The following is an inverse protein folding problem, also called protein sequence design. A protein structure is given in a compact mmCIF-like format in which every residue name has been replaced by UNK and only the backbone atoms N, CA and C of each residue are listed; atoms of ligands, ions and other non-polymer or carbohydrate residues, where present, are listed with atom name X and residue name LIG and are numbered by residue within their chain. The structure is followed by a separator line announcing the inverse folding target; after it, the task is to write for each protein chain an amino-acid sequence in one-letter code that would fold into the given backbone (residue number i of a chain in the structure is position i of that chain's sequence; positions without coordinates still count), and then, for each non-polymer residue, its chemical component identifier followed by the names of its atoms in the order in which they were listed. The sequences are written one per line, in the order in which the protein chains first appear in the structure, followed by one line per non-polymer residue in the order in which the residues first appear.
data_IF_516727598421
#
_entry.id   IF_516727598421
#
_cell.length_a   1.000
_cell.length_b   1.000
_cell.length_c   1.000
_cell.angle_alpha   90.00
_cell.angle_beta   90.00
_cell.angle_gamma   90.00
#
_symmetry.space_group_name_H-M   'P 1'
#
loop_
_entity.id
_entity.type
_entity.pdbx_description
1 polymer ?
#
# COMPACT_ATOMS: atom_id res chain seq x y z
N UNK A 1 -9.87 26.03 -6.28
CA UNK A 1 -9.10 24.64 -6.34
C UNK A 1 -10.24 23.70 -6.60
N UNK A 2 -10.59 22.93 -7.78
CA UNK A 2 -11.72 21.65 -7.64
C UNK A 2 -10.94 20.61 -6.63
N UNK A 3 -11.46 20.30 -5.89
CA UNK A 3 -11.41 19.23 -5.33
C UNK A 3 -10.86 17.44 -5.75
N UNK A 4 -10.17 17.42 -5.63
CA UNK A 4 -10.10 16.00 -6.87
C UNK A 4 -10.48 15.38 -5.12
N UNK A 5 -11.72 14.29 -6.32
CA UNK A 5 -12.53 13.28 -5.19
C UNK A 5 -11.80 11.97 -4.99
N UNK A 6 -11.80 11.97 -4.34
CA UNK A 6 -10.46 10.34 -3.40
C UNK A 6 -11.51 8.99 -2.94
N UNK A 7 -12.82 9.19 -3.90
CA UNK A 7 -13.85 8.56 -2.69
C UNK A 7 -13.59 6.58 -2.28
N UNK A 8 -12.52 6.15 -3.22
CA UNK A 8 -12.03 4.96 -2.54
C UNK A 8 -10.80 4.92 -1.32
N UNK A 9 -10.52 5.80 -1.54
CA UNK A 9 -9.29 6.47 -0.20
C UNK A 9 -10.46 6.55 0.96
N UNK A 10 -11.19 7.28 1.03
CA UNK A 10 -12.06 7.55 2.00
C UNK A 10 -13.25 6.61 2.33
N UNK A 11 -13.44 5.90 1.62
CA UNK A 11 -13.98 4.50 1.52
C UNK A 11 -13.58 3.43 2.25
N UNK A 12 -11.94 3.70 2.34
CA UNK A 12 -11.56 2.14 2.66
C UNK A 12 -10.76 2.92 4.23
N UNK A 13 -10.84 3.98 4.30
CA UNK A 13 -10.45 4.87 6.14
C UNK A 13 -11.35 4.43 6.81
N UNK A 14 -12.64 4.64 6.42
CA UNK A 14 -13.88 4.79 6.87
C UNK A 14 -14.15 3.37 7.21
N UNK A 15 -14.45 2.09 6.69
CA UNK A 15 -14.19 0.90 6.61
C UNK A 15 -13.06 0.26 7.88
N UNK A 16 -11.73 0.80 7.66
CA UNK A 16 -10.55 0.21 9.15
C UNK A 16 -11.40 1.43 10.51
N UNK A 17 -11.27 2.79 10.21
CA UNK A 17 -12.29 2.89 11.17
C UNK A 17 -13.15 2.21 12.06
N UNK A 18 -14.42 1.87 11.73
CA UNK A 18 -15.76 0.76 11.39
C UNK A 18 -14.99 -0.36 12.40
N UNK A 19 -14.09 -0.76 11.60
CA UNK A 19 -13.32 -2.25 12.52
C UNK A 19 -13.20 -2.19 13.56
N UNK A 20 -12.18 -1.33 13.74
CA UNK A 20 -11.52 -0.75 14.51
C UNK A 20 -11.93 -0.42 16.42
N UNK A 21 -13.45 -0.19 15.51
CA UNK A 21 -13.74 0.31 17.02
C UNK A 21 -14.85 -0.98 17.35
N UNK A 22 -15.16 -1.98 16.14
CA UNK A 22 -16.16 -3.36 16.61
C UNK A 22 -15.48 -4.78 16.30
N UNK A 23 -14.63 -5.05 17.31
CA UNK A 23 -14.35 -6.28 17.31
C UNK A 23 -14.82 -7.24 16.76
N UNK A 24 -16.24 -7.38 16.61
CA UNK A 24 -16.79 -8.39 15.40
C UNK A 24 -16.74 -8.46 14.23
N UNK A 25 -16.67 -7.15 13.78
CA UNK A 25 -16.41 -6.52 12.75
C UNK A 25 -14.68 -7.16 11.60
N UNK A 26 -14.16 -7.11 13.38
CA UNK A 26 -12.36 -7.50 12.93
C UNK A 26 -12.40 -8.97 12.72
N UNK A 27 -13.16 -9.62 13.49
CA UNK A 27 -13.49 -11.25 13.31
C UNK A 27 -13.87 -11.44 12.43
N UNK A 28 -14.59 -10.81 11.57
CA UNK A 28 -15.49 -10.93 10.26
C UNK A 28 -14.68 -10.97 8.73
N UNK A 29 -13.39 -10.13 9.13
CA UNK A 29 -12.97 -8.97 7.94
C UNK A 29 -11.08 -9.62 8.13
N UNK A 30 -11.00 -10.11 9.30
CA UNK A 30 -10.01 -10.56 9.24
C UNK A 30 -9.77 -12.09 8.18
N UNK A 31 -8.47 -11.90 7.84
CA UNK A 31 -7.96 -12.85 6.57
C UNK A 31 -7.62 -14.26 7.41
N UNK A 32 -8.55 -15.36 7.74
CA UNK A 32 -8.05 -16.22 8.32
C UNK A 32 -8.33 -17.30 7.60
N UNK A 33 -7.26 -18.02 6.50
CA UNK A 33 -6.71 -18.76 5.72
C UNK A 33 -7.23 -19.84 5.92
N UNK A 34 -7.55 -20.55 6.77
CA UNK A 34 -8.45 -21.62 6.45
C UNK A 34 -9.72 -21.29 6.15
N UNK A 35 -10.39 -20.79 6.58
CA UNK A 35 -11.95 -20.27 6.69
C UNK A 35 -11.83 -19.50 5.07
N UNK A 36 -11.24 -18.70 5.10
CA UNK A 36 -11.35 -18.31 2.99
C UNK A 36 -11.36 -19.29 2.26
N UNK A 37 -10.34 -20.18 2.38
CA UNK A 37 -10.38 -21.66 1.86
C UNK A 37 -11.85 -22.45 1.99
N UNK A 38 -12.52 -22.39 3.09
CA UNK A 38 -13.79 -23.18 3.06
C UNK A 38 -14.97 -22.20 2.62
N UNK A 39 -14.75 -21.01 1.98
CA UNK A 39 -15.83 -20.41 0.86
C UNK A 39 -16.18 -19.24 1.67
N UNK A 40 -15.14 -18.66 2.57
CA UNK A 40 -15.78 -17.13 3.00
C UNK A 40 -14.74 -16.50 2.10
N UNK A 41 -15.30 -15.98 1.16
CA UNK A 41 -13.98 -15.98 -0.05
C UNK A 41 -13.63 -14.27 0.36
N UNK A 42 -14.71 -13.37 0.87
CA UNK A 42 -14.27 -12.09 1.03
C UNK A 42 -12.98 -11.65 2.18
N UNK A 43 -12.94 -12.88 2.79
CA UNK A 43 -11.30 -12.83 3.50
C UNK A 43 -10.49 -12.16 2.97
N UNK A 44 -10.46 -12.79 1.15
CA UNK A 44 -8.82 -12.37 0.97
C UNK A 44 -8.63 -10.98 0.57
N UNK A 45 -9.90 -10.08 0.73
CA UNK A 45 -9.77 -8.64 0.19
C UNK A 45 -10.34 -8.06 1.50
N UNK A 46 -10.59 -8.47 2.68
CA UNK A 46 -11.28 -7.92 3.82
C UNK A 46 -10.00 -7.78 4.98
N UNK A 47 -9.56 -8.38 4.71
CA UNK A 47 -8.10 -8.81 5.89
C UNK A 47 -7.23 -7.79 6.14
N UNK A 48 -7.56 -6.90 4.80
CA UNK A 48 -5.99 -5.69 5.20
C UNK A 48 -7.04 -4.74 5.58
N UNK A 49 -8.01 -4.14 5.87
CA UNK A 49 -8.98 -3.65 6.44
C UNK A 49 -8.93 -3.39 7.87
N UNK A 50 -8.66 -4.55 8.24
CA UNK A 50 -8.51 -4.43 9.99
C UNK A 50 -7.25 -4.84 10.65
N UNK A 51 -6.84 -4.64 11.96
CA UNK A 51 -5.62 -4.64 12.17
C UNK A 51 -5.82 -5.36 13.75
N UNK A 52 -4.49 -5.26 14.68
CA UNK A 52 -4.26 -6.22 15.61
C UNK A 52 -4.28 -5.25 16.74
N UNK A 53 -4.06 -3.92 16.61
CA UNK A 53 -3.97 -3.36 18.13
C UNK A 53 -3.83 -1.38 17.23
N UNK A 54 -4.30 -0.61 18.29
CA UNK A 54 -4.30 0.47 17.66
C UNK A 54 -3.13 1.55 17.35
N UNK A 55 -2.32 0.92 17.64
CA UNK A 55 -0.51 1.50 16.56
C UNK A 55 -0.31 0.67 15.64
N UNK A 56 -0.61 -0.41 15.29
CA UNK A 56 -0.80 -0.77 13.91
C UNK A 56 -2.00 -0.04 13.13
N UNK A 57 -3.12 0.27 13.60
CA UNK A 57 -4.21 0.49 12.99
C UNK A 57 -3.38 1.97 12.56
N UNK A 58 -3.19 2.74 13.21
CA UNK A 58 -2.84 4.20 13.19
C UNK A 58 -1.70 4.23 12.15
N UNK A 59 -0.68 3.62 12.50
CA UNK A 59 0.25 3.81 11.51
C UNK A 59 -0.34 3.52 9.87
N UNK A 60 -0.83 2.42 9.78
CA UNK A 60 -1.27 1.88 8.42
C UNK A 60 -1.78 2.50 7.48
N UNK A 61 -3.27 3.21 8.90
CA UNK A 61 -4.16 3.87 7.99
C UNK A 61 -3.72 5.20 7.60
N UNK A 62 -2.76 5.77 8.55
CA UNK A 62 -2.05 7.02 8.28
C UNK A 62 -1.00 7.05 6.67
N UNK A 63 -0.79 5.85 6.72
CA UNK A 63 0.35 5.69 5.40
C UNK A 63 -0.64 5.39 4.21
N UNK A 64 -1.59 4.40 4.15
CA UNK A 64 -2.70 4.63 3.87
C UNK A 64 -3.16 5.88 3.11
N UNK A 65 -4.22 7.04 4.00
CA UNK A 65 -4.63 7.51 3.42
C UNK A 65 -4.07 8.83 2.76
N UNK A 66 -2.86 8.67 2.66
CA UNK A 66 -1.60 9.87 2.38
C UNK A 66 -1.29 9.73 1.22
N UNK A 67 -1.04 8.26 0.53
CA UNK A 67 -0.39 7.13 -0.01
C UNK A 67 -1.64 7.07 -1.08
N UNK A 68 -2.70 6.79 -0.99
CA UNK A 68 -3.71 6.14 -1.17
C UNK A 68 -4.07 7.23 -2.25
N UNK A 69 -4.23 8.74 -1.52
CA UNK A 69 -4.98 10.07 -2.09
C UNK A 69 -3.76 10.36 -3.28
N UNK A 70 -2.92 10.42 -3.36
CA UNK A 70 -1.89 10.81 -3.98
C UNK A 70 -2.36 9.74 -5.26
N UNK A 71 -2.32 8.53 -5.54
CA UNK A 71 -2.14 7.56 -6.43
C UNK A 71 -3.37 7.64 -6.72
N UNK A 72 -4.44 7.90 -6.31
CA UNK A 72 -6.18 7.66 -6.67
C UNK A 72 -6.12 9.14 -7.68
N UNK A 73 -5.61 10.01 -6.95
CA UNK A 73 -6.19 11.36 -7.89
C UNK A 73 -4.94 11.33 -8.96
N UNK A 74 -3.92 10.90 -9.11
CA UNK A 74 -2.94 10.82 -10.06
C UNK A 74 -3.13 9.63 -11.07
N UNK A 75 -3.70 8.81 -10.94
CA UNK A 75 -3.58 7.34 -11.35
C UNK A 75 -5.06 7.06 -11.49
N UNK A 76 -5.89 7.96 -11.59
CA UNK A 76 -7.83 7.61 -11.32
C UNK A 76 -8.18 6.49 -11.84
N UNK A 77 -8.06 6.20 -13.49
CA UNK A 77 -8.24 4.67 -14.01
C UNK A 77 -7.54 4.13 -14.07
N UNK A 78 -6.34 3.21 -13.26
CA UNK A 78 -5.46 2.16 -13.22
C UNK A 78 -5.65 2.52 -11.76
N UNK A 79 -6.17 3.08 -11.07
CA UNK A 79 -6.03 2.95 -9.53
C UNK A 79 -6.91 2.10 -8.88
N UNK A 80 -7.84 1.42 -9.09
CA UNK A 80 -8.52 0.98 -8.26
C UNK A 80 -8.56 -0.61 -8.88
N UNK A 81 -8.33 -0.71 -10.20
CA UNK A 81 -7.84 -2.19 -10.43
C UNK A 81 -6.76 -2.74 -10.18
N UNK A 82 -5.62 -1.68 -10.23
CA UNK A 82 -4.25 -1.94 -9.26
C UNK A 82 -4.40 -2.06 -8.08
N UNK A 83 -5.31 -1.63 -7.37
CA UNK A 83 -5.49 -1.53 -5.70
C UNK A 83 -6.24 -3.16 -5.44
N UNK A 84 -7.31 -3.24 -6.34
CA UNK A 84 -8.02 -4.93 -6.35
C UNK A 84 -6.82 -6.07 -6.05
N UNK A 85 -6.30 -5.55 -7.29
CA UNK A 85 -5.19 -6.82 -7.51
C UNK A 85 -3.97 -7.28 -6.69
N UNK A 86 -3.63 -5.89 -6.34
CA UNK A 86 -2.58 -6.24 -5.71
C UNK A 86 -3.23 -6.98 -4.43
N UNK A 87 -4.29 -6.30 -3.53
CA UNK A 87 -4.57 -7.00 -2.36
C UNK A 87 -5.19 -8.38 -2.86
N UNK A 88 -5.73 -9.11 -4.15
CA UNK A 88 -5.60 -10.04 -3.85
C UNK A 88 -4.36 -10.82 -4.41
N UNK A 89 -3.30 -10.64 -4.77
CA UNK A 89 -1.62 -11.02 -5.19
C UNK A 89 -1.07 -10.82 -3.58
N UNK A 90 -1.19 -10.16 -2.95
CA UNK A 90 -0.74 -10.09 -1.46
C UNK A 90 -1.11 -11.14 -0.78
N UNK A 91 -2.85 -11.51 -0.68
CA UNK A 91 -3.24 -12.39 -0.10
C UNK A 91 -2.96 -13.77 -0.66
N UNK A 92 -2.57 -14.21 -1.56
CA UNK A 92 -2.36 -15.18 -2.29
C UNK A 92 -1.24 -15.57 -1.99
N UNK A 93 -0.10 -14.52 -2.40
CA UNK A 93 1.54 -15.23 -2.06
C UNK A 93 1.66 -15.39 -1.00
N UNK A 94 0.90 -14.83 0.69
CA UNK A 94 1.21 -15.12 1.59
C UNK A 94 0.75 -16.63 2.01
N UNK A 95 -0.81 -16.75 1.45
CA UNK A 95 -1.44 -18.43 1.49
C UNK A 95 -0.15 -19.17 0.59
N UNK A 96 0.58 -18.55 -0.20
CA UNK A 96 1.29 -19.88 -0.64
C UNK A 96 3.04 -20.11 -0.02
N UNK A 97 3.62 -18.88 0.11
CA UNK A 97 4.56 -18.50 0.86
C UNK A 97 4.66 -18.99 2.52
N UNK A 98 4.01 -18.53 2.95
CA UNK A 98 3.74 -18.57 4.47
C UNK A 98 2.34 -19.20 5.07
N UNK A 99 2.66 -20.34 4.71
CA UNK A 99 1.17 -21.69 4.83
C UNK A 99 1.17 -22.05 6.21
N UNK A 100 2.31 -21.94 7.38
CA UNK A 100 2.10 -21.78 8.43
C UNK A 100 1.25 -20.85 9.25
N UNK A 101 1.35 -19.30 8.71
CA UNK A 101 0.42 -18.38 8.94
C UNK A 101 -1.64 -18.83 9.34
N UNK A 102 -1.98 -18.84 10.46
CA UNK A 102 -3.54 -18.62 10.65
C UNK A 102 -3.87 -17.72 10.08
N UNK A 103 -3.94 -16.24 9.84
CA UNK A 103 -3.98 -14.97 10.09
C UNK A 103 -3.61 -13.87 9.43
N UNK A 104 -3.85 -13.41 8.72
CA UNK A 104 -3.14 -11.92 8.35
C UNK A 104 -4.50 -10.56 8.74
N UNK A 105 -3.27 -9.45 9.10
CA UNK A 105 -4.25 -8.25 9.21
C UNK A 105 -3.18 -6.97 8.97
N UNK A 106 -3.92 -5.87 8.25
CA UNK A 106 -3.38 -4.51 8.35
C UNK A 106 -3.28 -4.55 6.61
N UNK A 107 -3.23 -3.51 5.99
CA UNK A 107 -2.96 -2.43 5.04
C UNK A 107 -1.56 -1.76 4.85
N UNK A 108 -0.46 -2.38 5.51
CA UNK A 108 1.22 -2.52 5.37
C UNK A 108 1.46 -3.09 4.12
N UNK A 109 1.20 -3.78 3.62
CA UNK A 109 1.89 -4.82 2.24
C UNK A 109 0.92 -3.91 0.82
N UNK A 110 -0.40 -2.98 0.91
CA UNK A 110 -0.90 -2.07 0.04
C UNK A 110 -0.02 -0.99 0.10
N UNK A 111 0.27 -0.12 1.39
CA UNK A 111 1.24 1.06 1.68
C UNK A 111 2.71 0.25 0.95
N UNK A 112 3.19 -0.56 1.08
CA UNK A 112 4.20 -0.66 0.45
C UNK A 112 3.89 -0.38 -1.05
N UNK A 113 3.04 -0.95 -1.63
CA UNK A 113 2.58 -1.12 -2.88
C UNK A 113 2.34 0.15 -3.59
N UNK A 114 1.72 1.10 -2.82
CA UNK A 114 1.15 2.63 -3.43
C UNK A 114 2.28 3.21 -3.29
N UNK A 115 3.43 2.87 -2.50
CA UNK A 115 4.94 3.81 -2.01
C UNK A 115 5.66 3.35 -3.52
N UNK A 116 5.87 2.42 -3.48
CA UNK A 116 6.26 1.41 -4.41
C UNK A 116 5.94 2.72 -6.14
N UNK A 117 4.72 2.07 -6.07
CA UNK A 117 4.55 2.88 -7.72
C UNK A 117 3.99 4.29 -7.79
N UNK A 118 4.20 4.90 -6.53
CA UNK A 118 4.69 6.74 -6.18
C UNK A 118 5.64 6.70 -6.98
N UNK A 119 6.74 6.16 -6.46
CA UNK A 119 8.21 6.55 -6.42
C UNK A 119 9.12 6.18 -7.53
N UNK A 120 8.55 4.79 -8.03
CA UNK A 120 9.22 4.26 -9.11
C UNK A 120 8.60 5.32 -10.09
N UNK A 121 7.68 5.49 -10.73
CA UNK A 121 6.53 6.13 -11.49
C UNK A 121 7.52 7.68 -11.20
N UNK A 122 7.73 8.32 -10.20
CA UNK A 122 8.28 9.76 -9.96
C UNK A 122 9.66 9.74 -10.67
N UNK A 123 10.74 8.67 -10.31
CA UNK A 123 11.71 8.13 -10.76
C UNK A 123 12.07 8.50 -12.27
N UNK A 124 11.07 7.49 -12.80
CA UNK A 124 10.87 7.75 -14.52
C UNK A 124 10.54 8.63 -14.82
N UNK A 125 9.62 9.40 -13.98
CA UNK A 125 9.35 10.78 -15.08
C UNK A 125 10.27 11.77 -15.00
N UNK A 126 10.84 11.72 -13.36
CA UNK A 126 12.31 13.00 -13.65
C UNK A 126 13.06 12.31 -14.10
N UNK A 127 13.55 11.00 -14.53
CA UNK A 127 14.54 11.03 -15.77
C UNK A 127 14.72 11.38 -17.35
N UNK A 128 13.45 11.04 -17.21
CA UNK A 128 12.44 11.18 -18.74
C UNK A 128 12.75 12.60 -18.98
N UNK A 129 12.44 13.79 -17.82
CA UNK A 129 12.77 15.11 -17.86
C UNK A 129 13.99 15.51 -17.43
N UNK A 130 14.79 14.90 -17.62
CA UNK A 130 16.28 14.79 -17.35
C UNK A 130 16.62 15.58 -15.54
N UNK A 131 15.34 15.44 -15.02
CA UNK A 131 15.96 16.57 -13.65
C UNK A 131 16.28 15.24 -12.64
N UNK A 132 17.69 15.04 -13.15
CA UNK A 132 18.40 13.64 -12.28
C UNK A 132 18.68 13.99 -10.45
N UNK A 133 18.17 15.65 -10.31
CA UNK A 133 18.24 15.69 -8.36
C UNK A 133 16.83 15.21 -7.74
N UNK A 134 15.23 15.45 -8.91
CA UNK A 134 14.45 14.52 -8.25
C UNK A 134 14.43 13.21 -8.42
N UNK A 135 14.80 12.77 -9.41
CA UNK A 135 15.05 11.43 -9.65
C UNK A 135 16.01 11.09 -8.59
N UNK A 136 16.90 11.16 -8.40
CA UNK A 136 17.75 10.79 -7.32
C UNK A 136 16.88 10.94 -5.76
N UNK A 137 16.28 11.74 -5.40
CA UNK A 137 15.48 12.27 -4.02
C UNK A 137 14.55 10.62 -4.21
N UNK A 138 13.78 10.66 -4.91
CA UNK A 138 12.94 9.38 -5.36
C UNK A 138 13.83 8.03 -5.35
N UNK A 139 15.55 7.91 -5.46
CA UNK A 139 16.05 6.89 -5.38
C UNK A 139 16.41 6.51 -4.15
N UNK A 140 16.34 7.79 -3.49
CA UNK A 140 16.98 7.67 -2.27
C UNK A 140 15.61 7.35 -0.77
N UNK A 141 14.52 8.00 -1.38
CA UNK A 141 13.02 7.17 -0.93
C UNK A 141 12.98 5.68 -1.32
N UNK A 142 13.50 4.79 -2.39
CA UNK A 142 13.23 3.87 -2.27
C UNK A 142 14.31 2.87 -1.85
N UNK A 143 15.39 3.51 -1.87
CA UNK A 143 16.21 3.01 -0.83
C UNK A 143 16.30 3.16 0.43
N UNK A 144 15.12 3.86 1.06
CA UNK A 144 14.79 3.72 2.46
C UNK A 144 13.60 2.75 2.49
N UNK A 145 12.61 2.22 1.39
CA UNK A 145 11.97 1.45 1.83
C UNK A 145 12.62 -0.07 1.59
N UNK A 146 13.38 0.00 0.70
CA UNK A 146 14.42 -1.11 0.83
C UNK A 146 15.03 -1.39 2.24
N UNK A 147 15.80 -0.61 2.76
CA UNK A 147 16.11 -0.62 4.12
C UNK A 147 15.37 -0.86 5.27
N UNK A 148 14.12 -0.51 4.78
CA UNK A 148 13.37 -0.90 5.73
C UNK A 148 12.53 -2.10 5.91
N UNK A 149 12.36 -3.16 4.47
CA UNK A 149 12.35 -4.46 4.37
C UNK A 149 13.53 -5.53 4.90
N UNK A 150 14.51 -4.76 4.84
CA UNK A 150 15.97 -5.34 4.93
C UNK A 150 15.97 -5.77 6.98
N UNK A 151 15.63 -4.57 7.01
CA UNK A 151 15.37 -4.56 8.95
C UNK A 151 14.42 -5.45 9.06
N UNK A 152 13.20 -5.47 8.52
CA UNK A 152 11.82 -6.28 8.89
C UNK A 152 12.43 -7.74 8.75
N UNK A 153 13.15 -8.28 7.58
CA UNK A 153 13.80 -9.18 7.61
C UNK A 153 14.52 -10.30 8.68
N UNK A 154 16.04 -9.17 8.35
CA UNK A 154 16.18 -9.58 9.55
C UNK A 154 16.09 -9.44 11.39
N UNK A 155 15.51 -9.12 11.78
CA UNK A 155 14.70 -8.32 12.79
C UNK A 155 13.53 -9.17 13.19
N UNK A 156 12.74 -9.37 12.17
CA UNK A 156 11.33 -9.88 12.54
C UNK A 156 10.44 -8.36 13.02
N UNK A 157 10.92 -7.33 13.23
CA UNK A 157 10.19 -6.37 14.19
C UNK A 157 10.08 -5.38 13.35
N UNK A 158 9.08 -4.50 13.28
CA UNK A 158 8.40 -3.69 12.69
C UNK A 158 9.18 -2.33 12.65
N UNK A 159 9.49 -1.77 11.48
CA UNK A 159 10.65 -0.74 12.06
C UNK A 159 9.73 0.46 12.69
N UNK A 160 8.58 0.81 12.17
CA UNK A 160 7.54 1.90 12.53
C UNK A 160 6.54 1.17 13.76
N UNK A 161 6.34 0.27 13.46
CA UNK A 161 5.18 -0.09 14.58
C UNK A 161 5.81 -0.99 15.87
N UNK A 162 5.48 -0.72 17.45
CA UNK A 162 6.21 -1.73 17.98
C UNK A 162 4.59 -2.47 18.19
N UNK A 163 4.28 -3.49 18.25
CA UNK A 163 3.46 -3.97 18.70
C UNK A 163 4.39 -5.91 19.18
N UNK A 164 3.64 -6.44 20.53
CA UNK A 164 3.73 -7.82 20.57
C UNK A 164 2.56 -8.69 20.27
N UNK A 165 1.63 -8.11 19.77
CA UNK A 165 0.26 -8.85 19.56
C UNK A 165 0.48 -10.00 17.97
N UNK A 166 1.70 -9.13 17.29
CA UNK A 166 1.98 -9.81 15.56
C UNK A 166 3.23 -9.65 15.99
N UNK A 167 3.58 -10.99 14.62
CA UNK A 167 4.56 -10.58 13.78
C UNK A 167 4.78 -10.02 12.57
N UNK A 168 5.60 -8.99 12.07
CA UNK A 168 5.37 -8.82 10.87
C UNK A 168 5.87 -9.41 9.59
N UNK A 169 4.86 -9.55 8.67
CA UNK A 169 5.07 -10.50 7.44
C UNK A 169 6.16 -9.69 6.19
N UNK A 170 7.72 -9.99 6.06
CA UNK A 170 8.42 -8.76 5.28
C UNK A 170 8.06 -9.34 3.61
N UNK A 171 7.57 -10.74 3.77
CA UNK A 171 6.60 -11.49 2.48
C UNK A 171 5.49 -10.50 2.02
N UNK A 172 4.24 -10.27 2.76
CA UNK A 172 3.41 -9.05 2.34
C UNK A 172 3.65 -8.04 1.52
N UNK A 173 4.59 -7.24 2.07
CA UNK A 173 5.60 -5.74 1.55
C UNK A 173 6.42 -6.19 0.32
N UNK A 174 6.81 -7.15 0.18
CA UNK A 174 7.60 -7.66 -1.32
C UNK A 174 6.72 -7.68 -2.16
N UNK A 175 5.79 -8.28 -1.85
CA UNK A 175 4.36 -9.18 -2.96
C UNK A 175 4.05 -7.47 -3.36
N UNK A 176 3.90 -6.48 -1.94
CA UNK A 176 3.40 -5.18 -2.63
C UNK A 176 3.94 -4.38 -3.16
N UNK A 177 5.43 -4.21 -3.09
CA UNK A 177 6.39 -3.45 -3.89
C UNK A 177 6.84 -4.20 -5.55
N UNK A 178 6.69 -5.69 -5.62
CA UNK A 178 6.67 -5.60 -6.60
C UNK A 178 5.07 -5.58 -7.51
N UNK A 179 3.98 -5.49 -6.74
CA UNK A 179 3.15 -5.01 -7.75
C UNK A 179 3.34 -3.53 -7.97
N UNK A 180 3.63 -2.57 -6.75
CA UNK A 180 3.87 -1.42 -7.04
C UNK A 180 5.23 -1.15 -8.51
N UNK A 181 5.79 -1.67 -8.62
CA UNK A 181 7.09 -1.71 -9.52
C UNK A 181 6.13 -2.15 -10.80
N UNK A 182 5.46 -2.97 -10.81
CA UNK A 182 4.77 -3.82 -12.25
C UNK A 182 3.69 -2.58 -12.20
N UNK A 183 2.79 -2.08 -11.15
CA UNK A 183 2.04 -0.65 -11.57
C UNK A 183 2.66 0.60 -12.29
N UNK A 184 4.00 0.63 -12.05
CA UNK A 184 4.63 2.11 -12.46
C UNK A 184 5.32 1.45 -14.01
N UNK A 185 5.17 0.18 -13.69
CA UNK A 185 5.84 0.27 -15.46
C UNK A 185 4.54 0.10 -16.96
N UNK A 186 3.46 -0.57 -15.98
CA UNK A 186 2.53 -0.70 -17.00
C UNK A 186 1.47 0.16 -17.28
N UNK A 187 1.83 1.46 -16.19
CA UNK A 187 1.23 2.63 -16.72
C UNK A 187 2.14 3.75 -17.34
N UNK A 188 1.70 5.04 -18.62
CA UNK A 188 2.17 5.40 -19.32
C UNK A 188 2.86 6.32 -18.27
N UNK A 189 4.10 7.52 -18.54
CA UNK A 189 4.53 8.70 -17.69
C UNK A 189 3.40 9.29 -17.68
N UNK A 190 2.98 9.66 -16.83
CA UNK A 190 1.73 10.75 -16.70
C UNK A 190 2.83 11.98 -16.32
N UNK A 191 2.46 12.82 -17.50
CA UNK A 191 3.20 14.17 -17.37
C UNK A 191 2.49 15.22 -16.45
N UNK A 192 1.14 15.03 -16.00
CA UNK A 192 0.39 15.76 -16.01
C UNK A 192 0.19 16.85 -14.91
N UNK A 193 1.35 16.16 -13.93
CA UNK A 193 1.06 17.40 -12.62
C UNK A 193 2.10 18.52 -12.59
N UNK A 194 3.21 18.70 -13.67
CA UNK A 194 3.86 19.86 -13.98
C UNK A 194 3.85 20.65 -15.16
N UNK A 195 2.57 20.69 -15.51
CA UNK A 195 1.85 21.76 -16.71
C UNK A 195 1.77 22.90 -15.04
N UNK A 196 2.07 23.55 -14.59
CA UNK A 196 2.63 24.80 -13.72
C UNK A 196 3.64 25.08 -13.72
N UNK A 197 4.44 25.20 -14.42
CA UNK A 197 5.77 25.86 -15.18
C UNK A 197 5.18 26.42 -16.79
N UNK A 198 4.38 27.03 -16.78
CA UNK A 198 4.01 28.10 -17.72
C UNK A 198 5.47 28.94 -17.07
N UNK A 199 5.94 29.95 -17.81
CA UNK A 199 6.60 31.12 -16.94
C UNK A 199 5.10 31.88 -17.72
N UNK A 200 4.98 33.20 -16.53
CA UNK A 200 3.93 33.97 -17.20
C UNK A 200 5.09 34.76 -18.06
N UNK A 201 4.80 34.94 -19.08
CA UNK A 201 4.98 35.72 -20.45
C UNK A 201 4.58 37.31 -19.25
N UNK A 202 5.33 37.88 -19.22
CA UNK A 202 5.55 39.44 -18.93
C UNK A 202 5.39 40.11 -20.54
#
# INVERSE_FOLDING_TARGET
MKTIPVPVTITIVLISILAAVFPSLTSLLELDFQRAAQGEIWRWISGHVVHFDWSHFFWDVSMFATLSAICESKYRRAYAPILVGSILVISLSLAIVCPEIRCYRGLSGIDTMLFGWWVIDWIRTNLHAKDLPAAGLGGMMLLGLVGKLGYEAVFHQTLFVQSAAFVPLVEAHIAGLICGATAALGVPIVQNWTRVRQPISV
#
